data_IF_990157191031
#
_entry.id   IF_990157191031
#
_cell.length_a   1.000
_cell.length_b   1.000
_cell.length_c   1.000
_cell.angle_alpha   90.00
_cell.angle_beta   90.00
_cell.angle_gamma   90.00
#
_symmetry.space_group_name_H-M   'P 1'
#
loop_
_entity.id
_entity.type
_entity.pdbx_description
1 polymer ?
#
# COMPACT_ATOMS: atom_id res chain seq x y z
N UNK A 1 -30.18 -21.21 29.53
CA UNK A 1 -30.22 -19.52 29.40
C UNK A 1 -28.55 -19.89 29.28
N UNK A 2 -27.71 -19.61 28.47
CA UNK A 2 -26.49 -19.04 27.91
C UNK A 2 -26.34 -20.07 26.83
N UNK A 3 -26.37 -19.58 26.09
CA UNK A 3 -25.91 -20.12 24.36
C UNK A 3 -24.49 -19.78 24.37
N UNK A 4 -23.04 -20.23 24.71
CA UNK A 4 -22.02 -19.64 24.07
C UNK A 4 -21.91 -19.89 22.66
N UNK A 5 -21.73 -18.95 21.73
CA UNK A 5 -21.54 -18.80 20.46
C UNK A 5 -20.26 -18.07 20.36
N UNK A 6 -19.17 -19.24 20.10
CA UNK A 6 -17.43 -19.48 20.14
C UNK A 6 -17.51 -18.83 18.86
N UNK A 7 -17.30 -17.73 19.01
CA UNK A 7 -17.17 -16.72 17.52
C UNK A 7 -15.40 -16.81 17.65
N UNK A 8 -15.44 -18.07 16.83
CA UNK A 8 -13.72 -18.49 16.21
C UNK A 8 -13.73 -17.61 14.25
N UNK A 9 -13.81 -16.49 14.95
CA UNK A 9 -13.33 -15.46 13.75
C UNK A 9 -11.52 -15.62 13.69
N UNK A 10 -11.05 -16.94 13.00
CA UNK A 10 -10.01 -16.43 12.97
C UNK A 10 -9.85 -15.71 11.37
N UNK A 11 -9.30 -14.51 11.40
CA UNK A 11 -9.38 -13.97 10.29
C UNK A 11 -7.84 -14.58 9.08
N UNK A 12 -7.87 -15.22 8.13
CA UNK A 12 -6.84 -15.40 7.45
C UNK A 12 -6.00 -14.04 7.67
N UNK A 13 -4.69 -14.16 8.26
CA UNK A 13 -3.56 -12.72 8.60
C UNK A 13 -3.67 -12.98 6.51
N UNK A 14 -4.27 -11.60 5.87
CA UNK A 14 -3.71 -11.64 5.03
C UNK A 14 -2.21 -11.58 4.88
N UNK A 15 -2.12 -12.44 4.51
CA UNK A 15 -0.22 -12.90 4.24
C UNK A 15 -0.20 -11.54 3.01
N UNK A 16 0.47 -10.48 3.05
CA UNK A 16 0.81 -9.56 2.12
C UNK A 16 2.31 -10.49 1.61
N UNK A 17 1.96 -11.46 0.17
CA UNK A 17 2.68 -12.33 -0.07
C UNK A 17 3.71 -10.89 -1.25
N UNK A 18 4.93 -10.59 -0.59
CA UNK A 18 5.69 -10.00 -1.87
C UNK A 18 6.15 -10.33 -2.61
N UNK A 19 5.18 -10.67 -4.14
CA UNK A 19 5.72 -11.47 -5.26
C UNK A 19 6.49 -10.55 -5.67
N UNK A 20 7.76 -11.88 -6.41
CA UNK A 20 9.13 -10.96 -7.00
C UNK A 20 9.18 -9.59 -7.20
N UNK A 21 10.09 -8.96 -7.51
CA UNK A 21 10.07 -7.32 -7.79
C UNK A 21 9.93 -6.87 -9.13
N UNK A 22 8.59 -6.48 -9.57
CA UNK A 22 8.28 -5.53 -10.12
C UNK A 22 9.18 -3.98 -10.33
N UNK A 23 9.71 -3.45 -10.91
CA UNK A 23 10.63 -2.51 -11.22
C UNK A 23 9.33 -1.72 -11.86
N UNK A 24 8.65 -1.19 -10.94
CA UNK A 24 7.41 0.12 -11.17
C UNK A 24 7.77 0.94 -12.45
N UNK A 25 7.43 0.71 -14.00
CA UNK A 25 7.35 1.36 -14.71
C UNK A 25 6.77 2.89 -14.41
N UNK A 26 5.73 3.31 -13.85
CA UNK A 26 4.74 4.39 -13.60
C UNK A 26 5.48 4.80 -12.18
N UNK A 27 5.42 6.16 -12.33
CA UNK A 27 5.41 7.38 -10.90
C UNK A 27 4.26 7.16 -10.53
N UNK A 28 3.20 7.10 -11.19
CA UNK A 28 1.56 6.77 -10.48
C UNK A 28 1.21 5.48 -10.60
N UNK A 29 0.51 4.61 -10.00
CA UNK A 29 -0.38 3.82 -10.20
C UNK A 29 -2.30 3.87 -10.16
N UNK A 30 -3.20 3.27 -10.23
CA UNK A 30 -4.48 3.62 -9.69
C UNK A 30 -4.57 2.63 -8.93
N UNK A 31 -5.73 2.38 -7.97
CA UNK A 31 -6.02 1.50 -6.66
C UNK A 31 -6.74 0.43 -7.30
N UNK A 32 -7.51 0.43 -8.63
CA UNK A 32 -7.94 -0.90 -9.34
C UNK A 32 -6.80 -1.23 -10.18
N UNK A 33 -5.31 -0.68 -10.26
CA UNK A 33 -4.46 -1.34 -11.22
C UNK A 33 -3.61 -2.47 -10.18
N UNK A 34 -3.55 -3.79 -10.99
CA UNK A 34 -2.79 -5.21 -10.17
C UNK A 34 -1.17 -4.60 -9.60
N UNK A 35 -0.66 -3.80 -10.37
CA UNK A 35 0.23 -3.07 -10.00
C UNK A 35 0.50 -2.26 -8.47
N UNK A 36 -0.91 -1.80 -8.08
CA UNK A 36 -1.03 -1.13 -6.70
C UNK A 36 -1.28 -2.09 -5.96
N UNK A 37 -1.47 -3.41 -6.29
CA UNK A 37 -1.48 -4.56 -5.32
C UNK A 37 0.04 -5.17 -4.98
N UNK A 38 0.61 -3.96 -5.04
CA UNK A 38 2.16 -4.87 -4.62
C UNK A 38 2.72 -3.55 -3.99
N UNK A 39 3.12 -4.06 -2.81
CA UNK A 39 4.04 -3.52 -1.39
C UNK A 39 5.32 -2.35 -1.87
N UNK A 40 5.96 -3.08 -2.53
CA UNK A 40 7.54 -2.04 -2.90
C UNK A 40 7.15 -1.26 -4.06
N UNK A 41 5.94 -1.25 -4.95
CA UNK A 41 5.26 -0.33 -5.60
C UNK A 41 4.69 0.83 -5.14
N UNK A 42 3.58 0.52 -4.37
CA UNK A 42 2.68 1.06 -3.83
C UNK A 42 2.29 1.40 -1.91
N UNK A 43 3.72 0.71 -1.51
CA UNK A 43 3.61 0.71 -0.22
C UNK A 43 2.37 -0.10 0.67
N UNK A 44 2.85 0.05 1.88
CA UNK A 44 1.94 -1.10 2.41
C UNK A 44 0.36 -0.56 2.46
N UNK A 45 0.58 1.08 2.87
CA UNK A 45 -1.09 1.26 3.15
C UNK A 45 -1.53 1.14 1.39
N UNK A 46 -1.08 1.86 0.26
CA UNK A 46 -1.72 2.16 -1.00
C UNK A 46 -1.81 0.73 -1.43
N UNK A 47 -1.17 -1.03 -0.80
CA UNK A 47 -1.40 -1.61 -1.46
C UNK A 47 -2.37 -2.61 -1.05
N UNK A 48 -2.93 -2.32 0.86
CA UNK A 48 -3.99 -2.55 1.30
C UNK A 48 -5.21 -1.69 0.98
N UNK A 49 -5.40 -0.30 0.56
CA UNK A 49 -6.30 -0.01 -0.37
C UNK A 49 -6.27 -0.16 -1.75
N UNK A 50 -5.44 -1.20 -2.64
CA UNK A 50 -5.68 -1.45 -3.55
C UNK A 50 -6.97 -2.92 -3.77
N UNK A 51 -6.09 -3.34 -2.43
CA UNK A 51 -6.88 -4.81 -1.85
C UNK A 51 -8.27 -4.72 -1.70
N UNK A 52 -8.28 -3.54 -0.66
CA UNK A 52 -9.95 -3.51 -0.69
C UNK A 52 -10.49 -3.14 -1.25
N UNK A 53 -9.91 -2.47 -2.31
CA UNK A 53 -10.64 -2.21 -3.50
C UNK A 53 -11.36 -3.31 -4.31
N UNK A 54 -10.30 -3.90 -4.50
CA UNK A 54 -10.96 -5.33 -5.42
C UNK A 54 -12.32 -6.41 -4.46
N UNK A 55 -11.72 -5.67 -2.89
CA UNK A 55 -12.77 -7.35 -2.10
C UNK A 55 -14.31 -6.19 -1.97
N UNK A 56 -14.18 -4.35 -2.36
CA UNK A 56 -14.91 -4.43 -2.03
C UNK A 56 -16.30 -4.42 -3.57
N UNK A 57 -15.43 -4.51 -4.56
CA UNK A 57 -15.89 -4.81 -5.49
C UNK A 57 -16.66 -5.95 -5.77
N UNK A 58 -16.38 -6.95 -4.94
CA UNK A 58 -16.52 -8.41 -5.29
C UNK A 58 -17.75 -8.57 -4.26
N UNK A 59 -17.51 -7.44 -2.75
CA UNK A 59 -18.33 -8.50 -1.59
C UNK A 59 -19.53 -6.83 -1.76
N UNK A 60 -19.20 -6.07 -2.07
CA UNK A 60 -20.39 -5.15 -2.20
C UNK A 60 -20.55 -4.31 -0.78
N UNK A 61 -20.17 -4.62 -0.28
CA UNK A 61 -20.41 -4.60 1.89
C UNK A 61 -19.58 -3.26 2.21
N UNK A 62 -18.75 -2.65 1.44
CA UNK A 62 -18.13 -1.16 2.03
C UNK A 62 -18.13 -0.55 1.01
N UNK A 63 -17.68 0.84 0.60
CA UNK A 63 -16.60 1.32 -0.72
C UNK A 63 -15.79 1.91 0.10
N UNK A 64 -14.41 1.68 -1.55
CA UNK A 64 -13.25 2.46 -1.34
C UNK A 64 -13.73 3.82 -2.24
N UNK A 65 -12.88 5.12 -1.75
CA UNK A 65 -12.82 6.03 -2.56
C UNK A 65 -12.04 5.53 -3.95
N UNK A 66 -12.33 5.89 -5.41
CA UNK A 66 -11.48 5.93 -6.50
C UNK A 66 -10.13 6.81 -6.11
N UNK A 67 -9.20 6.40 -6.08
CA UNK A 67 -7.94 7.13 -6.16
C UNK A 67 -6.32 6.90 -7.25
N UNK A 68 -5.11 6.97 -6.63
CA UNK A 68 -4.46 6.06 -6.99
C UNK A 68 -2.93 6.44 -6.25
N UNK A 69 -2.10 5.87 -6.67
CA UNK A 69 -0.53 5.60 -5.25
C UNK A 69 -0.15 6.44 -6.23
N UNK A 70 1.27 7.29 -5.50
CA UNK A 70 2.21 7.66 -6.23
C UNK A 70 3.39 6.82 -5.59
N UNK A 71 4.15 6.35 -6.45
CA UNK A 71 4.84 5.33 -6.19
C UNK A 71 6.10 5.50 -6.04
N UNK A 72 6.95 4.31 -5.64
CA UNK A 72 8.37 4.42 -4.46
C UNK A 72 9.50 5.19 -5.77
N UNK A 73 9.16 4.58 -6.89
CA UNK A 73 9.71 5.12 -7.83
C UNK A 73 9.82 6.30 -8.05
N UNK A 74 8.59 6.70 -8.08
CA UNK A 74 8.33 8.52 -8.05
C UNK A 74 9.07 8.85 -7.11
N UNK A 75 9.29 8.56 -5.44
CA UNK A 75 9.61 9.52 -4.40
C UNK A 75 11.31 9.20 -5.05
N UNK A 76 11.93 7.95 -5.38
CA UNK A 76 13.23 7.88 -5.77
C UNK A 76 13.56 8.72 -7.01
N UNK A 77 12.55 8.94 -7.59
CA UNK A 77 13.52 9.63 -8.56
C UNK A 77 13.17 11.48 -7.77
N UNK A 78 12.28 12.22 -7.11
CA UNK A 78 12.62 13.18 -6.67
C UNK A 78 13.31 13.35 -5.62
N UNK A 79 13.58 12.14 -4.92
CA UNK A 79 15.11 12.79 -3.98
C UNK A 79 16.34 12.74 -4.45
N UNK A 80 16.29 11.83 -5.97
CA UNK A 80 17.59 12.38 -6.96
C UNK A 80 17.79 13.38 -7.17
N UNK A 81 16.37 13.70 -8.05
CA UNK A 81 16.54 15.27 -8.19
C UNK A 81 16.27 16.49 -7.75
N UNK A 82 15.62 16.71 -6.45
CA UNK A 82 15.68 17.50 -5.10
C UNK A 82 16.57 17.43 -4.55
N UNK A 83 17.92 17.92 -4.18
CA UNK A 83 18.42 18.27 -3.34
C UNK A 83 18.40 18.83 -1.89
N UNK A 84 17.52 19.46 -2.15
CA UNK A 84 16.89 20.12 -0.93
C UNK A 84 15.88 19.37 -0.04
N UNK A 85 15.26 18.30 -0.75
CA UNK A 85 14.21 17.85 -0.18
C UNK A 85 15.04 16.12 0.34
N UNK A 86 15.98 16.00 -0.75
CA UNK A 86 16.69 14.81 -0.12
C UNK A 86 17.80 15.53 1.16
N UNK A 87 18.14 16.34 1.53
CA UNK A 87 19.07 16.85 2.13
C UNK A 87 18.25 17.11 3.60
N UNK A 88 16.64 17.49 3.45
CA UNK A 88 16.06 17.76 4.50
C UNK A 88 15.69 16.53 5.37
N UNK A 89 15.46 15.47 4.71
CA UNK A 89 15.09 14.09 4.80
C UNK A 89 16.29 13.34 5.58
N UNK A 90 17.43 13.00 4.72
CA UNK A 90 18.77 12.90 6.00
C UNK A 90 18.68 13.05 6.92
N UNK A 91 18.31 14.50 7.24
CA UNK A 91 18.51 15.55 8.71
C UNK A 91 17.31 14.68 9.97
N UNK A 92 16.52 14.22 8.89
CA UNK A 92 15.27 13.89 10.25
C UNK A 92 15.49 12.61 10.51
N UNK A 93 16.24 11.90 9.21
CA UNK A 93 16.92 9.93 9.98
C UNK A 93 17.83 10.49 10.98
N UNK A 94 18.89 11.13 11.46
CA UNK A 94 20.08 11.75 11.73
C UNK A 94 19.16 12.10 13.58
N UNK A 95 18.25 12.92 13.18
CA UNK A 95 18.01 13.00 14.77
C UNK A 95 16.70 11.98 15.08
N UNK A 96 16.58 11.08 14.43
CA UNK A 96 15.85 10.27 15.27
C UNK A 96 17.00 8.53 15.84
N UNK A 97 18.16 8.89 15.73
CA UNK A 97 19.19 7.92 16.05
C UNK A 97 19.72 8.38 17.48
#
# INVERSE_FOLDING_TARGET
SKDDVKSTFDPPPVLLIDKKKPCASKNVVLLNEDECKNSVIAGGKGCSLALLTELSEKERLFYVPKGFVVTTRAFESHIKSNKTINYAIQRLVDASG
#
